data_IF_231188191937
#
_entry.id   IF_231188191937
#
_cell.length_a   1.000
_cell.length_b   1.000
_cell.length_c   1.000
_cell.angle_alpha   90.00
_cell.angle_beta   90.00
_cell.angle_gamma   90.00
#
_symmetry.space_group_name_H-M   'P 1'
#
loop_
_entity.id
_entity.type
_entity.pdbx_description
1 polymer ?
#
# COMPACT_ATOMS: atom_id res chain seq x y z
N UNK A 1 -19.62 -2.02 0.16
CA UNK A 1 -19.81 -0.36 1.67
C UNK A 1 -18.59 -0.20 1.62
N UNK A 2 -18.02 1.36 2.53
CA UNK A 2 -16.64 1.98 2.54
C UNK A 2 -16.67 2.11 3.90
N UNK A 3 -15.82 1.96 4.52
CA UNK A 3 -16.07 2.16 6.15
C UNK A 3 -15.34 3.22 6.44
N UNK A 4 -14.57 4.16 5.86
CA UNK A 4 -13.91 5.29 6.06
C UNK A 4 -13.10 5.59 6.77
N UNK A 5 -12.18 4.37 7.10
CA UNK A 5 -11.13 3.96 8.14
C UNK A 5 -11.51 3.78 9.23
N UNK A 6 -12.94 3.16 9.50
CA UNK A 6 -13.70 2.91 11.01
C UNK A 6 -13.96 1.69 11.26
N UNK A 7 -12.76 0.72 11.74
CA UNK A 7 -13.27 -0.71 12.20
C UNK A 7 -14.60 -1.16 12.58
N UNK A 8 -15.09 -0.54 13.34
CA UNK A 8 -15.86 -0.68 14.28
C UNK A 8 -17.22 -0.40 13.30
N UNK A 9 -17.77 0.72 12.36
CA UNK A 9 -18.09 1.13 10.99
C UNK A 9 -18.11 -0.52 9.93
N UNK A 10 -16.96 -1.04 9.34
CA UNK A 10 -17.13 -2.41 8.98
C UNK A 10 -17.46 -3.54 9.43
N UNK A 11 -17.27 -3.47 11.00
CA UNK A 11 -17.75 -4.94 11.50
C UNK A 11 -19.58 -4.77 11.42
N UNK A 12 -20.05 -3.15 11.87
CA UNK A 12 -21.51 -3.02 11.66
C UNK A 12 -21.46 -3.81 9.85
N UNK A 13 -20.95 -3.19 8.72
CA UNK A 13 -21.17 -3.23 7.79
C UNK A 13 -21.42 -4.76 7.11
N UNK A 14 -20.52 -5.54 8.19
CA UNK A 14 -20.47 -6.90 7.70
C UNK A 14 -21.58 -7.72 8.49
N UNK A 15 -22.16 -7.28 9.67
CA UNK A 15 -23.17 -7.88 10.10
C UNK A 15 -24.53 -7.75 9.22
N UNK A 16 -24.41 -6.72 8.98
CA UNK A 16 -25.28 -6.02 7.35
C UNK A 16 -25.61 -6.94 6.27
N UNK A 17 -24.35 -7.66 6.08
CA UNK A 17 -24.20 -8.48 4.72
C UNK A 17 -24.64 -9.56 5.17
N UNK A 18 -24.57 -10.05 6.55
CA UNK A 18 -24.96 -11.34 7.01
C UNK A 18 -26.75 -11.19 7.14
N UNK A 19 -26.80 -10.43 7.37
CA UNK A 19 -28.57 -10.39 8.20
C UNK A 19 -29.45 -10.24 6.32
N UNK A 20 -28.63 -9.49 5.46
CA UNK A 20 -29.20 -9.93 3.72
C UNK A 20 -28.79 -11.16 3.58
N UNK A 21 -28.17 -12.02 3.68
CA UNK A 21 -27.93 -13.44 3.48
C UNK A 21 -27.04 -13.29 1.98
N UNK A 22 -26.05 -12.64 1.72
CA UNK A 22 -25.56 -12.55 0.49
C UNK A 22 -24.43 -14.00 0.63
N UNK A 23 -23.92 -14.04 -0.73
CA UNK A 23 -23.27 -15.25 -1.46
C UNK A 23 -21.98 -15.48 -0.96
N UNK A 24 -21.54 -14.10 -1.18
CA UNK A 24 -20.11 -13.86 -0.31
C UNK A 24 -19.57 -12.37 -0.25
N UNK A 25 -18.18 -12.92 0.38
CA UNK A 25 -17.93 -11.34 0.57
C UNK A 25 -16.26 -11.15 0.22
N UNK A 26 -16.48 -9.91 -0.86
CA UNK A 26 -14.93 -9.57 -0.88
C UNK A 26 -14.61 -8.55 0.37
N UNK A 27 -13.56 -8.40 0.81
CA UNK A 27 -13.02 -8.08 1.94
C UNK A 27 -11.58 -7.02 1.86
N UNK A 28 -11.87 -6.05 2.15
CA UNK A 28 -10.36 -5.27 2.01
C UNK A 28 -10.21 -4.94 3.73
N UNK A 29 -9.40 -5.25 4.86
CA UNK A 29 -9.62 -5.26 6.06
C UNK A 29 -9.70 -3.28 6.32
N UNK A 30 -9.88 -2.88 7.24
CA UNK A 30 -9.63 -1.68 7.60
C UNK A 30 -8.67 -1.81 8.71
N UNK A 31 -8.73 -2.89 9.65
CA UNK A 31 -7.46 -3.09 9.78
C UNK A 31 -7.34 -4.34 10.19
N UNK A 32 -6.31 -5.41 9.98
CA UNK A 32 -5.87 -6.71 9.67
C UNK A 32 -5.93 -7.85 10.62
N UNK A 33 -5.66 -7.22 12.25
CA UNK A 33 -5.82 -7.44 13.42
C UNK A 33 -7.50 -7.82 14.00
N UNK A 34 -7.97 -6.38 13.98
CA UNK A 34 -9.31 -6.04 14.93
C UNK A 34 -10.43 -6.67 13.98
N UNK A 35 -10.47 -7.19 12.73
CA UNK A 35 -11.62 -7.95 11.90
C UNK A 35 -11.75 -8.88 12.36
N UNK A 36 -11.25 -9.81 13.09
CA UNK A 36 -11.20 -11.30 13.37
C UNK A 36 -12.77 -11.78 13.58
N UNK A 37 -13.55 -10.83 14.76
CA UNK A 37 -14.65 -11.60 14.97
C UNK A 37 -15.93 -11.58 13.89
N UNK A 38 -15.53 -10.35 12.72
CA UNK A 38 -16.27 -10.47 11.60
C UNK A 38 -16.24 -11.80 11.10
N UNK A 39 -15.28 -11.91 10.91
CA UNK A 39 -14.37 -13.32 9.98
C UNK A 39 -15.30 -14.33 10.48
N UNK A 40 -15.25 -14.56 11.72
CA UNK A 40 -15.80 -15.57 13.08
C UNK A 40 -17.50 -15.79 12.45
N UNK A 41 -18.17 -14.60 12.12
CA UNK A 41 -19.38 -14.46 12.16
C UNK A 41 -20.03 -14.93 10.64
N UNK A 42 -18.74 -14.38 9.83
CA UNK A 42 -19.02 -14.69 8.47
C UNK A 42 -18.87 -16.23 8.13
N UNK A 43 -17.88 -16.95 9.09
CA UNK A 43 -17.81 -18.31 8.89
C UNK A 43 -19.05 -18.60 9.09
N UNK A 44 -19.24 -18.74 10.47
CA UNK A 44 -20.69 -19.26 11.36
C UNK A 44 -21.72 -19.09 10.43
N UNK A 45 -22.15 -18.22 9.60
CA UNK A 45 -23.01 -17.71 8.76
C UNK A 45 -22.87 -18.90 7.25
N UNK A 46 -21.35 -19.23 6.66
CA UNK A 46 -21.50 -20.15 6.03
C UNK A 46 -21.46 -19.15 4.59
N UNK A 47 -20.97 -17.83 5.05
CA UNK A 47 -20.26 -17.06 3.99
C UNK A 47 -18.98 -17.04 3.30
N UNK A 48 -18.46 -17.63 2.67
CA UNK A 48 -17.11 -17.46 1.81
C UNK A 48 -16.70 -15.95 1.88
N UNK A 49 -15.54 -15.74 2.34
CA UNK A 49 -14.78 -14.67 2.38
C UNK A 49 -13.13 -14.34 1.04
N UNK A 50 -13.67 -13.17 0.18
CA UNK A 50 -12.41 -13.23 -0.28
C UNK A 50 -11.57 -12.33 0.34
N UNK A 51 -10.62 -12.19 0.38
CA UNK A 51 -9.56 -11.34 1.38
C UNK A 51 -9.10 -10.87 0.70
N UNK A 52 -8.68 -9.46 -0.29
CA UNK A 52 -8.62 -8.36 -0.94
C UNK A 52 -7.68 -7.83 -0.67
N UNK A 53 -6.30 -7.62 -1.27
CA UNK A 53 -5.04 -6.24 -0.99
C UNK A 53 -4.48 -6.40 0.31
N UNK A 54 -5.14 -6.12 1.37
CA UNK A 54 -4.42 -6.53 2.68
C UNK A 54 -4.55 -8.03 3.17
N UNK A 55 -3.63 -8.91 3.61
CA UNK A 55 -4.01 -9.94 4.12
C UNK A 55 -4.59 -9.88 6.02
N UNK A 56 -5.40 -10.89 6.18
CA UNK A 56 -6.16 -10.35 7.70
C UNK A 56 -5.21 -11.54 8.36
N UNK A 57 -4.85 -11.24 9.69
CA UNK A 57 -4.11 -12.13 10.45
C UNK A 57 -4.57 -13.37 10.45
N UNK A 58 -5.63 -13.93 10.41
CA UNK A 58 -6.47 -14.86 10.43
C UNK A 58 -6.79 -15.42 8.70
N UNK A 59 -5.96 -15.71 8.53
CA UNK A 59 -6.32 -16.03 7.17
C UNK A 59 -6.87 -17.92 6.79
N UNK A 60 -7.32 -18.58 7.48
CA UNK A 60 -7.89 -19.54 7.59
C UNK A 60 -9.58 -19.73 8.12
N UNK A 61 -9.58 -17.70 8.79
CA UNK A 61 -11.57 -17.90 8.40
C UNK A 61 -11.59 -17.24 7.04
N UNK A 62 -11.07 -16.88 6.21
CA UNK A 62 -10.89 -17.02 4.78
C UNK A 62 -11.06 -17.80 3.65
N UNK A 63 -11.35 -17.55 2.52
CA UNK A 63 -11.86 -18.92 1.34
C UNK A 63 -10.22 -18.89 0.75
N UNK A 64 -9.93 -17.48 0.18
CA UNK A 64 -9.10 -17.25 -0.67
C UNK A 64 -8.39 -15.67 0.09
N UNK A 65 -7.47 -15.71 -0.70
CA UNK A 65 -6.47 -14.50 -0.19
C UNK A 65 -5.71 -13.87 -2.13
N UNK A 66 -6.48 -12.83 -2.05
CA UNK A 66 -6.15 -12.23 -3.96
C UNK A 66 -5.36 -10.57 -3.28
N UNK A 67 -3.81 -10.21 -3.62
CA UNK A 67 -3.15 -9.25 -3.33
C UNK A 67 -2.26 -8.69 -3.93
N UNK A 68 -1.25 -8.36 -4.17
CA UNK A 68 -0.31 -7.93 -4.60
C UNK A 68 1.08 -8.46 -3.85
N UNK A 69 2.28 -8.28 -4.64
CA UNK A 69 3.33 -8.87 -3.29
C UNK A 69 4.17 -7.71 -2.84
N UNK A 70 3.42 -7.39 -2.12
CA UNK A 70 3.74 -6.16 -1.00
C UNK A 70 5.06 -5.74 -0.50
N UNK A 71 5.46 -7.03 -0.50
CA UNK A 71 7.24 -7.13 -0.06
C UNK A 71 7.67 -6.39 -1.35
N UNK A 72 7.60 -7.33 -2.29
CA UNK A 72 8.35 -6.85 -3.72
C UNK A 72 8.47 -5.36 -4.47
N UNK A 73 6.87 -5.00 -3.89
CA UNK A 73 6.94 -3.34 -3.78
C UNK A 73 7.86 -2.44 -3.08
N UNK A 74 7.80 -2.65 -2.60
CA UNK A 74 8.85 -1.82 -1.26
C UNK A 74 10.39 -2.15 -1.66
N UNK A 75 10.64 -3.29 -1.70
CA UNK A 75 12.49 -3.71 -2.06
C UNK A 75 12.10 -3.36 -3.34
N UNK A 76 11.51 -3.04 -4.85
CA UNK A 76 12.32 -2.27 -5.50
C UNK A 76 12.37 -0.55 -5.47
N UNK A 77 11.98 0.07 -4.68
CA UNK A 77 11.51 1.31 -4.85
C UNK A 77 12.93 1.36 -3.48
N UNK A 78 13.73 1.02 -2.56
CA UNK A 78 14.26 0.25 -1.93
C UNK A 78 15.64 -0.19 -2.92
N UNK A 79 15.56 -0.75 -3.75
CA UNK A 79 16.76 -0.82 -5.01
C UNK A 79 16.95 -0.05 -5.77
N UNK A 80 16.08 1.02 -6.40
CA UNK A 80 16.33 2.11 -7.36
C UNK A 80 16.57 3.60 -6.47
N UNK A 81 16.11 3.56 -5.10
CA UNK A 81 16.95 3.84 -3.67
C UNK A 81 18.29 4.07 -3.86
N UNK A 82 18.75 2.79 -3.96
CA UNK A 82 20.37 2.49 -3.61
C UNK A 82 21.06 2.70 -5.05
N UNK A 83 20.51 2.86 -6.15
CA UNK A 83 21.00 3.19 -7.47
C UNK A 83 21.60 4.61 -7.54
N UNK A 84 20.45 5.69 -6.69
CA UNK A 84 20.57 6.70 -7.07
C UNK A 84 21.23 7.84 -5.58
N UNK A 85 21.47 6.50 -4.65
CA UNK A 85 22.13 7.01 -3.26
C UNK A 85 23.60 5.71 -3.34
N UNK A 86 24.25 5.37 -3.99
CA UNK A 86 25.32 4.35 -3.92
C UNK A 86 26.03 4.23 -2.34
N UNK A 87 26.31 6.33 -2.06
CA UNK A 87 26.75 5.99 -0.84
C UNK A 87 25.59 5.80 0.73
N UNK A 88 24.74 5.65 0.58
CA UNK A 88 23.73 5.60 1.51
C UNK A 88 23.18 7.12 1.25
N UNK A 89 22.57 7.27 2.61
CA UNK A 89 22.33 8.50 3.09
C UNK A 89 21.22 8.99 4.51
N UNK A 90 20.59 9.68 4.76
CA UNK A 90 19.64 9.66 5.94
C UNK A 90 17.73 9.66 5.59
N UNK A 91 17.73 9.15 5.85
CA UNK A 91 16.34 8.61 4.86
C UNK A 91 14.78 8.68 6.19
N UNK A 92 13.70 8.77 5.80
CA UNK A 92 12.52 8.84 6.70
C UNK A 92 11.34 7.87 6.04
N UNK A 93 10.89 7.29 7.36
CA UNK A 93 9.60 6.57 6.95
C UNK A 93 8.22 6.66 7.11
N UNK A 94 7.33 7.09 6.15
CA UNK A 94 6.19 7.03 6.46
C UNK A 94 5.23 5.41 6.29
N UNK A 95 4.57 5.47 7.43
CA UNK A 95 4.06 4.01 7.64
C UNK A 95 2.56 4.14 8.01
N UNK A 96 2.11 2.97 7.99
CA UNK A 96 0.64 2.64 8.46
C UNK A 96 0.64 0.68 9.52
N UNK A 97 0.46 0.94 10.39
CA UNK A 97 0.69 -0.20 11.33
C UNK A 97 -0.28 -1.33 11.53
N UNK A 98 -1.48 -0.72 11.12
CA UNK A 98 -2.83 -1.30 10.78
C UNK A 98 -2.99 -1.85 9.98
N UNK A 99 -2.35 -1.62 9.12
CA UNK A 99 -2.28 -2.40 7.74
C UNK A 99 -0.87 -3.14 7.27
N UNK A 100 -1.42 -4.66 7.20
CA UNK A 100 -0.48 -5.34 7.24
C UNK A 100 0.45 -4.94 5.35
N UNK A 101 -0.42 -4.91 4.39
CA UNK A 101 0.26 -4.48 3.06
C UNK A 101 1.14 -3.39 3.07
N UNK A 102 0.98 -2.15 3.94
CA UNK A 102 2.20 -1.46 4.15
C UNK A 102 3.22 -1.76 4.87
N UNK A 103 3.02 -2.89 5.61
CA UNK A 103 4.14 -3.31 6.44
C UNK A 103 5.03 -4.53 6.05
N UNK A 104 4.31 -4.93 5.15
CA UNK A 104 5.27 -5.61 3.83
C UNK A 104 6.22 -4.60 3.14
N UNK A 105 5.67 -3.84 2.76
CA UNK A 105 6.08 -2.64 1.77
C UNK A 105 7.07 -2.11 2.30
N UNK A 106 7.07 -1.22 3.79
CA UNK A 106 8.18 -0.97 4.67
C UNK A 106 9.39 -2.32 4.61
N UNK A 107 8.76 -3.72 5.57
CA UNK A 107 9.79 -4.35 5.41
C UNK A 107 10.83 -4.81 4.04
N UNK A 108 10.00 -4.94 3.15
CA UNK A 108 11.09 -4.90 1.69
C UNK A 108 11.67 -3.98 1.06
N UNK A 109 11.73 -2.48 1.76
CA UNK A 109 12.30 -1.59 1.29
C UNK A 109 13.44 -1.42 2.30
N UNK A 110 13.46 -1.79 3.57
CA UNK A 110 14.32 -1.81 4.51
C UNK A 110 15.40 -3.12 4.29
N UNK A 111 14.58 -4.64 3.40
CA UNK A 111 15.57 -5.44 3.18
C UNK A 111 16.39 -5.09 1.83
N UNK A 112 15.97 -4.02 1.06
CA UNK A 112 16.92 -3.69 -0.21
C UNK A 112 18.11 -2.89 0.01
N UNK A 113 17.28 -1.85 0.57
CA UNK A 113 18.50 -0.57 1.57
C UNK A 113 19.56 -1.46 2.62
N UNK A 114 19.24 -2.13 3.20
CA UNK A 114 19.76 -3.06 4.47
C UNK A 114 21.49 -3.29 4.04
N UNK A 115 23.00 -2.55 4.74
CA UNK A 115 23.76 -2.25 4.61
C UNK A 115 24.75 -2.06 3.43
N UNK A 116 23.40 -0.77 2.60
CA UNK A 116 23.86 0.26 2.09
C UNK A 116 24.58 1.41 2.52
N UNK A 117 24.41 1.29 3.76
CA UNK A 117 24.69 3.29 4.40
C UNK A 117 23.44 3.96 4.50
N UNK A 118 21.95 3.36 4.60
CA UNK A 118 20.74 4.23 4.98
C UNK A 118 20.91 4.30 6.61
N UNK A 119 20.73 5.36 6.73
CA UNK A 119 20.30 6.05 8.33
C UNK A 119 18.47 6.23 8.02
N UNK A 120 17.63 5.67 9.35
CA UNK A 120 16.67 5.84 9.20
C UNK A 120 16.47 7.03 10.76
N UNK A 121 16.15 8.16 10.35
CA UNK A 121 16.22 9.06 11.13
C UNK A 121 14.74 9.22 12.07
N UNK A 122 13.88 9.08 11.35
CA UNK A 122 12.75 8.47 12.14
C UNK A 122 11.47 8.07 11.38
N UNK A 123 10.74 7.42 11.70
CA UNK A 123 9.22 7.43 11.64
C UNK A 123 7.68 7.48 11.63
N UNK A 124 7.00 7.90 10.81
CA UNK A 124 5.36 8.18 11.56
C UNK A 124 4.06 7.54 10.72
N UNK A 125 3.76 6.70 11.50
CA UNK A 125 2.28 6.72 11.39
C UNK A 125 1.63 7.62 11.15
N UNK A 126 0.46 7.37 9.87
CA UNK A 126 0.63 8.09 9.00
C UNK A 126 -1.14 7.92 8.68
N UNK A 127 -1.35 6.51 8.91
CA UNK A 127 -2.83 5.83 8.85
C UNK A 127 -3.11 5.96 7.14
N UNK A 128 -2.39 6.16 6.71
CA UNK A 128 -2.23 6.33 4.37
C UNK A 128 -2.76 7.55 4.15
N UNK A 129 -3.23 8.55 5.58
CA UNK A 129 -3.77 10.06 5.58
C UNK A 129 -3.18 11.07 4.66
N UNK A 130 -2.80 11.17 3.74
CA UNK A 130 -2.58 12.39 2.82
C UNK A 130 -1.63 13.67 3.75
N UNK A 131 -2.80 14.51 4.48
CA UNK A 131 -3.05 14.96 5.25
C UNK A 131 -2.06 15.04 6.70
N UNK A 132 -2.14 14.72 7.18
CA UNK A 132 -0.85 13.38 8.17
C UNK A 132 0.46 13.42 7.69
N UNK A 133 0.35 13.03 6.52
CA UNK A 133 1.90 12.59 5.96
C UNK A 133 2.37 14.42 6.07
N UNK A 134 1.92 15.16 5.78
CA UNK A 134 2.20 16.82 4.64
C UNK A 134 2.16 17.18 6.36
N UNK A 135 1.87 17.10 7.32
CA UNK A 135 1.74 18.08 8.41
C UNK A 135 3.02 17.19 9.33
N UNK A 136 3.24 16.49 9.24
CA UNK A 136 4.59 15.54 9.88
C UNK A 136 5.88 15.39 9.32
N UNK A 137 5.53 15.65 7.91
CA UNK A 137 6.73 16.18 7.21
C UNK A 137 7.23 17.32 7.31
N UNK A 138 6.29 18.06 7.62
CA UNK A 138 6.55 19.47 7.86
C UNK A 138 7.34 19.97 8.95
N UNK A 139 6.92 19.32 10.00
CA UNK A 139 7.29 19.29 11.55
C UNK A 139 9.25 18.53 10.98
N UNK A 140 9.12 16.93 10.29
CA UNK A 140 10.12 16.56 10.50
C UNK A 140 11.76 17.20 9.02
N UNK A 141 11.05 18.35 8.79
CA UNK A 141 11.74 19.29 7.80
C UNK A 141 12.49 20.68 8.26
N UNK A 142 11.91 20.83 9.80
CA UNK A 142 12.27 21.76 10.94
C UNK A 142 13.60 21.16 11.53
N UNK A 143 13.13 20.14 11.99
CA UNK A 143 13.73 19.27 12.83
C UNK A 143 15.51 18.53 12.05
N UNK A 144 14.70 17.75 10.89
CA UNK A 144 16.01 17.43 10.03
C UNK A 144 16.51 18.42 9.14
N UNK A 145 17.93 18.81 9.10
CA UNK A 145 18.03 19.61 7.55
C UNK A 145 18.87 18.88 6.64
N UNK A 146 19.07 17.93 7.34
CA UNK A 146 19.82 16.65 6.11
C UNK A 146 18.77 15.66 5.96
N UNK A 147 17.83 15.29 4.66
CA UNK A 147 16.95 14.34 4.57
C UNK A 147 17.80 14.09 2.87
N UNK A 148 18.00 12.32 3.02
CA UNK A 148 18.17 12.29 1.32
C UNK A 148 16.69 11.63 0.51
N UNK A 149 16.45 10.83 1.17
CA UNK A 149 14.86 10.10 0.88
C UNK A 149 14.02 10.16 1.87
N UNK A 150 12.47 9.58 1.14
CA UNK A 150 11.33 9.16 2.21
C UNK A 150 10.80 8.23 1.46
N UNK A 151 10.54 7.70 2.52
CA UNK A 151 9.32 6.25 1.22
C UNK A 151 8.58 5.93 2.54
N UNK A 152 7.42 6.29 1.69
CA UNK A 152 6.06 6.00 2.21
C UNK A 152 5.65 4.46 1.90
N UNK A 153 4.15 4.12 2.59
CA UNK A 153 4.20 3.06 2.25
C UNK A 153 2.68 2.71 1.47
N UNK A 154 2.20 4.08 0.94
CA UNK A 154 1.65 4.63 0.27
C UNK A 154 1.70 5.62 -0.89
N UNK A 155 1.38 5.68 -1.90
CA UNK A 155 1.08 7.23 -2.87
C UNK A 155 0.75 8.28 -2.30
N UNK A 156 -0.62 7.96 -1.63
CA UNK A 156 -1.29 9.30 -0.99
C UNK A 156 -0.31 9.90 0.03
N UNK A 157 -0.02 8.63 0.91
CA UNK A 157 0.86 9.53 1.78
C UNK A 157 2.22 10.42 1.55
N UNK A 158 2.70 9.55 0.00
CA UNK A 158 3.58 10.37 -0.78
C UNK A 158 3.71 11.81 -0.96
N UNK A 159 2.52 11.77 -1.90
CA UNK A 159 1.65 13.08 -2.55
C UNK A 159 1.81 14.09 -1.33
N UNK A 160 1.12 13.54 0.43
CA UNK A 160 1.23 14.31 1.36
C UNK A 160 2.25 15.18 1.56
N UNK A 161 3.56 14.12 1.81
CA UNK A 161 5.34 14.28 1.89
C UNK A 161 5.46 15.34 0.74
N UNK A 162 5.01 15.06 -0.59
CA UNK A 162 5.88 16.06 -1.70
C UNK A 162 5.51 17.43 -1.55
N UNK A 163 4.15 17.59 -0.99
CA UNK A 163 2.89 18.75 -0.72
C UNK A 163 4.30 19.63 -0.05
N UNK A 164 4.38 19.01 1.24
CA UNK A 164 5.23 19.70 2.17
C UNK A 164 7.08 19.81 2.12
N UNK A 165 7.30 19.30 0.90
CA UNK A 165 8.93 19.26 0.55
C UNK A 165 8.95 20.16 -0.20
N UNK A 166 7.63 20.45 -1.66
CA UNK A 166 7.63 21.51 -2.16
C UNK A 166 7.34 23.18 -1.70
N UNK A 167 6.33 22.71 -0.41
CA UNK A 167 6.35 24.35 -0.11
C UNK A 167 7.31 24.66 0.58
N UNK A 168 8.40 23.87 1.16
CA UNK A 168 9.96 24.28 1.86
C UNK A 168 10.58 25.02 0.46
N UNK A 169 10.03 24.47 -0.46
CA UNK A 169 11.07 24.80 -1.64
C UNK A 169 12.36 23.81 -1.69
N UNK A 170 11.90 22.50 -1.31
CA UNK A 170 13.10 21.65 -1.48
C UNK A 170 13.33 20.65 -2.33
N UNK A 171 13.86 20.30 -3.25
CA UNK A 171 14.50 19.59 -3.93
C UNK A 171 15.56 18.69 -4.38
N UNK A 172 16.45 18.39 -3.08
CA UNK A 172 17.33 17.02 -3.06
C UNK A 172 16.65 15.99 -2.45
N UNK A 173 15.79 16.00 -2.09
CA UNK A 173 14.93 14.91 -1.26
C UNK A 173 14.10 13.76 -2.17
N UNK A 174 14.82 12.58 -2.39
CA UNK A 174 14.07 11.49 -3.22
C UNK A 174 12.83 10.91 -2.49
N UNK A 175 11.55 10.97 -3.33
CA UNK A 175 10.35 10.57 -2.26
C UNK A 175 9.83 9.42 -3.17
N UNK A 176 9.92 8.43 -2.69
CA UNK A 176 8.95 6.80 -3.00
C UNK A 176 7.67 6.73 -2.34
N UNK A 177 6.45 6.47 -3.34
CA UNK A 177 5.08 5.67 -2.84
C UNK A 177 5.57 4.22 -3.29
N UNK A 178 3.89 3.36 -2.84
CA UNK A 178 3.88 2.62 -3.57
C UNK A 178 1.94 2.31 -3.62
N UNK A 179 2.01 2.06 -4.80
CA UNK A 179 0.64 1.69 -5.78
C UNK A 179 0.55 1.95 -7.02
N UNK A 180 1.24 2.98 -7.29
CA UNK A 180 0.85 3.45 -8.91
C UNK A 180 0.33 3.88 -9.11
N UNK A 181 -0.68 4.73 -8.42
CA UNK A 181 -1.44 5.29 -8.26
C UNK A 181 -1.66 6.91 -10.03
N UNK A 182 -2.86 6.86 -10.53
CA UNK A 182 -2.44 8.08 -11.82
C UNK A 182 -1.52 9.44 -11.15
N UNK A 183 -2.24 9.84 -9.94
CA UNK A 183 -1.72 11.42 -9.37
C UNK A 183 -0.22 10.97 -8.80
N UNK A 184 0.37 9.82 -8.69
CA UNK A 184 1.37 9.32 -8.68
C UNK A 184 2.97 9.29 -9.56
N UNK A 185 2.20 8.93 -10.86
CA UNK A 185 2.48 8.82 -12.39
C UNK A 185 2.86 10.25 -12.94
N UNK A 186 1.73 11.32 -12.67
CA UNK A 186 1.53 12.31 -13.03
C UNK A 186 2.83 13.10 -12.33
N UNK A 187 3.22 12.76 -11.17
CA UNK A 187 4.43 13.71 -10.29
C UNK A 187 5.65 13.20 -10.63
N UNK A 188 5.80 11.64 -10.89
CA UNK A 188 6.68 11.13 -11.59
C UNK A 188 7.06 11.32 -12.74
N UNK A 189 6.05 11.86 -13.64
CA UNK A 189 6.31 12.22 -15.04
C UNK A 189 7.29 13.43 -14.99
N UNK A 190 6.89 14.60 -14.11
CA UNK A 190 7.06 15.70 -14.07
C UNK A 190 8.06 16.14 -13.84
N UNK A 191 9.00 17.07 -14.70
CA UNK A 191 10.56 17.62 -14.49
C UNK A 191 11.06 17.95 -13.53
N UNK A 192 11.70 17.65 -12.64
CA UNK A 192 11.94 17.72 -11.59
C UNK A 192 11.42 17.75 -10.30
N UNK A 193 10.49 16.56 -10.48
CA UNK A 193 9.76 16.22 -9.04
C UNK A 193 10.21 15.47 -8.23
N UNK A 194 10.32 15.91 -7.25
CA UNK A 194 10.71 14.79 -5.80
C UNK A 194 10.22 13.73 -5.51
N UNK A 195 8.81 13.39 -6.31
CA UNK A 195 8.13 12.17 -6.13
C UNK A 195 9.27 11.48 -7.74
N UNK A 196 9.99 10.23 -7.05
CA UNK A 196 10.86 9.72 -7.77
C UNK A 196 10.44 8.38 -8.47
N UNK A 197 9.46 7.73 -7.50
CA UNK A 197 9.44 6.41 -7.86
C UNK A 197 8.33 5.97 -7.23
N UNK A 198 7.58 4.68 -7.91
CA UNK A 198 6.30 4.07 -7.07
C UNK A 198 6.64 2.63 -7.16
N UNK A 199 6.31 1.58 -5.97
CA UNK A 199 6.46 0.02 -6.07
C UNK A 199 4.69 0.50 -6.80
N UNK A 200 4.75 -0.14 -7.97
CA UNK A 200 3.38 -0.16 -8.76
C UNK A 200 2.60 -1.76 -8.35
N UNK A 201 1.39 -1.73 -8.38
CA UNK A 201 0.42 -2.95 -8.32
C UNK A 201 -0.76 -2.71 -9.13
N UNK A 202 -1.04 -4.17 -9.57
CA UNK A 202 -2.31 -4.36 -10.67
C UNK A 202 -3.73 -4.35 -9.93
N UNK A 203 -4.36 -3.38 -9.46
CA UNK A 203 -5.75 -3.54 -8.40
C UNK A 203 -6.58 -4.18 -9.86
N UNK A 204 -6.81 -4.02 -10.92
CA UNK A 204 -7.45 -4.39 -12.08
C UNK A 204 -7.46 -5.60 -12.38
N UNK A 205 -6.23 -6.42 -12.24
CA UNK A 205 -6.13 -7.57 -12.24
C UNK A 205 -6.33 -8.29 -10.57
N UNK A 206 -6.21 -7.61 -9.83
CA UNK A 206 -6.77 -8.08 -8.00
C UNK A 206 -8.12 -8.27 -8.52
N UNK A 207 -9.03 -6.96 -8.89
CA UNK A 207 -10.35 -7.18 -9.20
C UNK A 207 -10.98 -8.93 -10.22
N UNK A 208 -10.07 -8.74 -11.19
CA UNK A 208 -10.64 -10.00 -12.04
C UNK A 208 -10.36 -11.06 -11.58
N UNK A 209 -8.93 -11.41 -10.58
CA UNK A 209 -8.89 -12.48 -9.90
C UNK A 209 -9.83 -12.93 -9.19
N UNK A 210 -9.81 -12.18 -8.22
CA UNK A 210 -11.32 -11.89 -7.03
C UNK A 210 -12.58 -12.54 -7.21
N UNK A 211 -12.76 -12.13 -8.39
CA UNK A 211 -14.13 -12.33 -9.49
C UNK A 211 -14.38 -13.79 -9.80
N UNK A 212 -13.28 -14.06 -10.56
CA UNK A 212 -13.09 -15.47 -10.96
C UNK A 212 -12.95 -16.31 -9.77
N UNK A 213 -12.21 -16.26 -8.56
CA UNK A 213 -12.24 -16.82 -7.32
C UNK A 213 -13.65 -16.96 -6.95
N UNK A 214 -14.07 -15.80 -6.42
CA UNK A 214 -15.74 -15.82 -6.05
C UNK A 214 -16.62 -16.64 -6.84
N UNK A 215 -16.76 -16.33 -8.12
CA UNK A 215 -17.69 -17.57 -9.26
C UNK A 215 -16.79 -19.14 -9.21
N UNK A 216 -16.30 -19.11 -9.27
CA UNK A 216 -15.26 -20.67 -8.80
C UNK A 216 -15.69 -21.08 -7.43
N UNK A 217 -15.60 -20.57 -5.90
CA UNK A 217 -16.36 -21.16 -4.96
C UNK A 217 -17.59 -21.29 -4.89
N UNK A 218 -18.55 -19.92 -5.51
CA UNK A 218 -19.90 -20.08 -5.82
C UNK A 218 -20.38 -21.45 -6.63
N UNK A 219 -19.64 -21.85 -7.75
CA UNK A 219 -20.28 -22.86 -8.47
C UNK A 219 -19.27 -24.33 -7.67
N UNK A 220 -18.72 -24.49 -6.75
CA UNK A 220 -18.13 -25.44 -6.36
C UNK A 220 -17.11 -26.17 -7.13
N UNK A 221 -16.42 -25.46 -7.54
CA UNK A 221 -15.25 -25.30 -8.26
C UNK A 221 -13.70 -25.31 -7.67
N UNK A 222 -12.82 -25.91 -8.16
CA UNK A 222 -11.41 -25.50 -8.12
C UNK A 222 -10.68 -24.23 -7.84
N UNK A 223 -9.98 -23.36 -7.31
CA UNK A 223 -9.83 -22.18 -7.01
C UNK A 223 -8.25 -22.22 -6.54
N UNK A 224 -7.96 -21.34 -6.66
CA UNK A 224 -6.41 -20.84 -5.87
C UNK A 224 -6.69 -20.24 -4.78
N UNK A 225 -6.43 -20.97 -3.59
CA UNK A 225 -6.63 -19.83 -2.21
C UNK A 225 -5.49 -18.84 -2.08
N UNK A 226 -4.34 -18.39 -2.51
CA UNK A 226 -3.64 -17.53 -2.44
C UNK A 226 -3.24 -16.82 -4.25
N UNK A 227 -3.12 -15.86 -4.47
CA UNK A 227 -3.12 -15.42 -5.27
C UNK A 227 -2.23 -13.95 -5.19
N UNK A 228 -1.05 -13.85 -5.80
CA UNK A 228 -0.49 -12.76 -5.40
C UNK A 228 0.26 -11.91 -6.85
N UNK A 229 -0.27 -10.72 -7.53
CA UNK A 229 -0.03 -10.17 -8.62
C UNK A 229 1.54 -9.76 -7.76
N UNK A 230 2.48 -9.63 -9.29
CA UNK A 230 3.76 -8.97 -9.28
C UNK A 230 3.33 -7.77 -9.19
N UNK A 231 4.53 -7.14 -8.28
CA UNK A 231 4.68 -5.36 -8.37
C UNK A 231 5.95 -5.00 -9.08
N UNK A 232 6.07 -3.91 -9.80
CA UNK A 232 7.24 -3.75 -10.19
C UNK A 232 7.66 -2.00 -9.80
N UNK A 233 8.98 -1.45 -10.10
CA UNK A 233 8.91 0.38 -9.96
C UNK A 233 8.27 0.42 -11.15
N UNK A 234 7.61 2.11 -10.57
CA UNK A 234 7.30 2.47 -11.96
C UNK A 234 8.74 3.80 -11.52
N UNK A 235 8.77 4.40 -12.15
CA UNK A 235 9.88 5.69 -12.05
C UNK A 235 10.17 6.44 -12.98
N UNK A 236 10.87 7.56 -12.95
CA UNK A 236 11.22 8.98 -14.83
C UNK A 236 11.46 8.00 -16.01
N UNK A 237 12.40 6.82 -15.25
CA UNK A 237 12.83 5.57 -17.09
C UNK A 237 11.57 5.05 -17.78
N UNK A 238 10.31 5.25 -17.04
CA UNK A 238 9.29 3.92 -17.69
C UNK A 238 8.05 4.21 -17.01
N UNK A 239 7.70 5.26 -16.60
CA UNK A 239 5.96 5.89 -16.65
C UNK A 239 5.82 6.47 -17.50
N UNK A 240 6.24 6.59 -19.00
CA UNK A 240 5.58 6.74 -19.79
C UNK A 240 4.80 5.71 -20.74
N UNK A 241 5.57 4.61 -20.17
CA UNK A 241 4.94 3.43 -20.95
C UNK A 241 3.71 2.56 -20.16
N UNK A 242 3.07 3.47 -19.11
CA UNK A 242 2.52 3.24 -17.81
C UNK A 242 1.16 4.27 -18.00
N UNK A 243 1.30 5.32 -19.19
CA UNK A 243 0.82 6.51 -19.15
C UNK A 243 0.11 6.69 -17.19
N UNK A 244 -0.46 7.88 -17.69
CA UNK A 244 -0.75 8.51 -16.38
C UNK A 244 -2.50 8.71 -15.83
N UNK A 245 -3.16 8.31 -16.60
CA UNK A 245 -4.57 8.46 -16.88
C UNK A 245 -4.88 7.15 -15.83
N UNK A 246 -4.99 6.38 -15.64
CA UNK A 246 -5.75 5.28 -15.18
C UNK A 246 -4.27 3.99 -13.91
N UNK A 247 -4.93 3.38 -13.76
CA UNK A 247 -4.55 2.19 -13.16
C UNK A 247 -3.53 1.08 -14.63
N UNK A 248 -2.37 0.55 -13.95
CA UNK A 248 -1.90 -0.92 -14.46
C UNK A 248 -2.53 -2.11 -14.37
#
# INVERSE_FOLDING_TARGET
>A
MGAENDASKQNQQIQEMIDMGVDAVFLCPVDWEEIESALEALKEAGIPVINLDTQVKNSDLTAAFIGSDNKNAGYVCGKDLKEKCPDGGKILIFEDKGINSVNERITGFEQAISNAGFEVLNRADVNGEKQKAYEQMKEFLKQYSEINAVMCGTDEGALGVLQAVNEMGRKDIYIYGTDGCPQAKEEIAKEGSAFVGTGAQSPINIGKDAAETAMAILEDKDYEEKIQEETFIINKDNVELYGTNGWQ
#
